data_IF_367548387216
#
_entry.id   IF_367548387216
#
_cell.length_a   1.000
_cell.length_b   1.000
_cell.length_c   1.000
_cell.angle_alpha   90.00
_cell.angle_beta   90.00
_cell.angle_gamma   90.00
#
_symmetry.space_group_name_H-M   'P 1'
#
loop_
_entity.id
_entity.type
_entity.pdbx_description
1 polymer ?
#
# COMPACT_ATOMS: atom_id res chain seq x y z
N UNK A 1 -27.44 3.71 -42.22
CA UNK A 1 -26.77 2.54 -41.71
C UNK A 1 -27.36 2.06 -40.40
N UNK A 2 -27.30 0.25 -39.93
CA UNK A 2 -28.05 0.39 -38.50
C UNK A 2 -26.51 -0.27 -38.19
N UNK A 3 -25.99 -0.23 -37.70
CA UNK A 3 -24.82 -0.34 -36.88
C UNK A 3 -25.09 -1.79 -35.83
N UNK A 4 -25.79 -2.96 -36.09
CA UNK A 4 -25.66 -3.98 -35.29
C UNK A 4 -24.58 -4.33 -34.30
N UNK A 5 -24.10 -4.45 -33.56
CA UNK A 5 -22.95 -4.65 -32.73
C UNK A 5 -22.92 -6.38 -32.44
N UNK A 6 -21.54 -6.35 -33.24
CA UNK A 6 -20.95 -7.22 -33.45
C UNK A 6 -20.92 -8.23 -32.59
N UNK A 7 -22.06 -9.26 -32.36
CA UNK A 7 -21.68 -10.24 -31.35
C UNK A 7 -20.61 -10.96 -31.67
N UNK A 8 -19.38 -11.41 -30.69
CA UNK A 8 -18.83 -12.26 -30.23
C UNK A 8 -18.86 -13.32 -29.35
N UNK A 9 -19.37 -14.34 -29.75
CA UNK A 9 -19.94 -15.48 -28.30
C UNK A 9 -18.31 -16.02 -28.49
N UNK A 10 -17.33 -15.66 -27.26
CA UNK A 10 -16.58 -16.48 -26.85
C UNK A 10 -17.30 -18.01 -26.24
N UNK A 11 -16.48 -18.68 -25.70
CA UNK A 11 -16.82 -20.06 -25.48
C UNK A 11 -17.34 -19.60 -23.74
N UNK A 12 -16.08 -18.66 -23.40
CA UNK A 12 -16.57 -17.96 -21.82
C UNK A 12 -17.98 -17.17 -21.65
N UNK A 13 -17.98 -16.52 -22.44
CA UNK A 13 -19.54 -16.06 -22.54
C UNK A 13 -20.54 -16.61 -22.84
N UNK A 14 -20.81 -18.14 -23.23
CA UNK A 14 -21.75 -19.05 -22.74
C UNK A 14 -21.46 -19.47 -21.66
N UNK A 15 -20.68 -19.57 -21.25
CA UNK A 15 -20.40 -20.37 -19.88
C UNK A 15 -20.83 -19.22 -18.65
N UNK A 16 -20.65 -18.23 -18.83
CA UNK A 16 -21.01 -16.67 -17.90
C UNK A 16 -22.30 -16.57 -17.87
N UNK A 17 -22.94 -17.06 -19.39
CA UNK A 17 -24.62 -16.46 -19.16
C UNK A 17 -25.39 -17.82 -18.61
N UNK A 18 -24.23 -19.17 -18.61
CA UNK A 18 -25.26 -20.33 -17.94
C UNK A 18 -25.44 -19.80 -16.39
N UNK A 19 -24.19 -19.01 -15.85
CA UNK A 19 -24.10 -19.02 -15.00
C UNK A 19 -24.98 -18.48 -13.84
N UNK A 20 -25.00 -16.61 -15.21
CA UNK A 20 -26.09 -15.58 -14.37
C UNK A 20 -27.57 -16.17 -14.35
N UNK A 21 -27.77 -17.14 -15.75
CA UNK A 21 -28.68 -17.63 -15.53
C UNK A 21 -29.38 -18.91 -14.12
N UNK A 22 -28.05 -19.46 -14.27
CA UNK A 22 -28.30 -20.57 -13.19
C UNK A 22 -28.69 -19.66 -11.69
N UNK A 23 -27.35 -18.67 -11.43
CA UNK A 23 -28.17 -17.54 -10.49
C UNK A 23 -29.21 -17.26 -10.24
N UNK A 24 -29.65 -16.47 -11.61
CA UNK A 24 -31.02 -15.86 -11.33
C UNK A 24 -32.30 -16.87 -10.88
N UNK A 25 -31.97 -18.20 -11.51
CA UNK A 25 -33.02 -19.09 -11.19
C UNK A 25 -33.17 -19.67 -9.41
N UNK A 26 -31.88 -19.65 -9.12
CA UNK A 26 -31.26 -20.26 -7.81
C UNK A 26 -32.55 -18.91 -6.83
N UNK A 27 -32.37 -17.76 -7.22
CA UNK A 27 -32.61 -16.82 -5.93
C UNK A 27 -34.43 -16.57 -6.26
N UNK A 28 -35.06 -17.28 -7.08
CA UNK A 28 -36.73 -17.08 -6.83
C UNK A 28 -36.94 -15.52 -7.15
N UNK A 29 -36.23 -14.59 -7.32
CA UNK A 29 -36.23 -13.38 -7.93
C UNK A 29 -36.30 -13.60 -9.58
N UNK A 30 -37.69 -13.65 -9.62
CA UNK A 30 -37.83 -13.18 -11.18
C UNK A 30 -37.69 -11.93 -11.94
N UNK A 31 -36.82 -11.82 -12.66
CA UNK A 31 -36.25 -10.36 -13.20
C UNK A 31 -37.36 -9.97 -14.02
N UNK A 32 -38.52 -10.05 -13.75
CA UNK A 32 -39.46 -10.15 -14.79
C UNK A 32 -39.55 -8.82 -15.62
N UNK A 33 -38.93 -7.63 -15.05
CA UNK A 33 -38.70 -6.00 -15.59
C UNK A 33 -37.51 -5.76 -16.39
N UNK A 34 -36.66 -6.49 -16.43
CA UNK A 34 -35.31 -6.38 -17.40
C UNK A 34 -35.88 -6.73 -18.75
N UNK A 35 -36.28 -6.12 -20.03
CA UNK A 35 -36.97 -6.63 -21.16
C UNK A 35 -35.28 -7.10 -22.24
N UNK A 36 -34.32 -6.65 -21.80
CA UNK A 36 -32.67 -7.11 -22.46
C UNK A 36 -32.09 -7.18 -21.79
N UNK A 37 -31.37 -8.30 -21.37
CA UNK A 37 -29.80 -8.24 -21.05
C UNK A 37 -28.68 -7.99 -22.04
N UNK A 38 -27.94 -6.63 -21.99
CA UNK A 38 -26.60 -6.34 -22.71
C UNK A 38 -25.60 -6.48 -21.95
N UNK A 39 -24.61 -7.07 -23.12
CA UNK A 39 -22.96 -7.14 -22.52
C UNK A 39 -22.78 -6.04 -22.87
N UNK A 40 -21.44 -5.10 -22.21
CA UNK A 40 -21.40 -4.17 -22.54
C UNK A 40 -19.43 -4.10 -22.70
N UNK A 41 -19.01 -3.84 -23.72
CA UNK A 41 -17.88 -3.95 -24.25
C UNK A 41 -16.77 -3.44 -22.99
N UNK A 42 -16.31 -4.69 -22.73
CA UNK A 42 -14.87 -4.76 -21.90
C UNK A 42 -13.85 -3.76 -21.49
N UNK A 43 -13.61 -3.31 -22.23
CA UNK A 43 -12.64 -2.65 -22.88
C UNK A 43 -12.65 -0.87 -22.39
N UNK A 44 -14.49 -1.11 -23.00
CA UNK A 44 -14.97 0.63 -22.87
C UNK A 44 -15.77 0.54 -21.47
N UNK A 45 -15.74 -0.29 -20.55
CA UNK A 45 -17.15 -0.61 -19.84
C UNK A 45 -16.68 -1.32 -18.81
N UNK A 46 -15.38 -0.78 -18.12
CA UNK A 46 -14.46 -1.48 -16.55
C UNK A 46 -15.21 -1.36 -15.57
N UNK A 47 -15.63 -2.82 -15.64
CA UNK A 47 -15.60 -3.28 -13.52
C UNK A 47 -14.35 -3.07 -12.78
N UNK A 48 -14.90 -2.66 -11.70
CA UNK A 48 -13.80 -2.24 -10.37
C UNK A 48 -12.72 -3.40 -10.86
N UNK A 49 -12.97 -4.23 -10.96
CA UNK A 49 -12.00 -5.07 -11.15
C UNK A 49 -10.96 -5.07 -11.98
N UNK A 50 -11.10 -4.69 -13.44
CA UNK A 50 -10.67 -4.46 -14.42
C UNK A 50 -9.98 -2.84 -14.23
N UNK A 51 -10.72 -2.13 -13.91
CA UNK A 51 -10.11 -1.07 -13.21
C UNK A 51 -8.99 -0.45 -12.61
N UNK A 52 -9.09 -0.80 -11.59
CA UNK A 52 -8.18 -1.37 -10.07
C UNK A 52 -7.15 -2.26 -10.84
N UNK A 53 -7.59 -3.34 -11.12
CA UNK A 53 -6.22 -4.31 -11.57
C UNK A 53 -5.82 -4.24 -12.85
N UNK A 54 -6.36 -4.59 -13.80
CA UNK A 54 -5.97 -4.27 -15.60
C UNK A 54 -5.43 -2.97 -15.88
N UNK A 55 -6.27 -2.13 -15.64
CA UNK A 55 -5.59 -0.63 -16.05
C UNK A 55 -4.47 -0.26 -15.36
N UNK A 56 -4.23 -1.46 -14.33
CA UNK A 56 -3.29 -1.13 -13.28
C UNK A 56 -3.19 0.42 -12.48
N UNK A 57 -4.26 0.71 -12.48
CA UNK A 57 -4.63 1.92 -11.22
C UNK A 57 -4.58 1.78 -9.70
N UNK A 58 -3.56 0.83 -9.43
CA UNK A 58 -3.02 1.02 -8.61
C UNK A 58 -2.80 2.01 -7.96
N UNK A 59 -2.30 3.18 -8.52
CA UNK A 59 -1.51 4.16 -7.60
C UNK A 59 -2.09 5.35 -8.80
N UNK A 60 -2.09 6.34 -7.95
CA UNK A 60 -2.86 8.19 -9.31
C UNK A 60 -2.26 8.00 -9.88
N UNK A 61 -0.71 7.84 -10.04
CA UNK A 61 0.24 8.46 -11.29
C UNK A 61 0.09 6.86 -12.83
N UNK A 62 -0.63 6.54 -11.85
CA UNK A 62 -0.67 4.70 -13.00
C UNK A 62 -1.42 5.83 -14.48
N UNK A 63 -1.15 4.73 -15.73
CA UNK A 63 -2.11 5.31 -17.05
C UNK A 63 -3.31 5.05 -17.06
N UNK A 64 -4.17 5.92 -17.09
CA UNK A 64 -5.56 5.96 -17.28
C UNK A 64 -6.43 5.58 -18.48
N UNK A 65 -7.20 4.32 -18.49
CA UNK A 65 -8.12 3.96 -19.50
C UNK A 65 -8.73 5.59 -19.99
N UNK A 66 -8.41 6.04 -21.33
CA UNK A 66 -9.09 7.64 -21.39
C UNK A 66 -10.57 7.75 -22.11
N UNK A 67 -10.89 6.26 -22.86
CA UNK A 67 -12.25 5.96 -23.19
C UNK A 67 -13.04 5.32 -22.35
N UNK A 68 -12.80 4.36 -21.25
CA UNK A 68 -13.22 3.69 -20.30
C UNK A 68 -14.84 4.69 -19.34
N UNK A 69 -15.77 4.00 -19.37
CA UNK A 69 -16.91 4.40 -18.62
C UNK A 69 -16.75 3.45 -17.44
N UNK A 70 -16.23 3.68 -16.35
CA UNK A 70 -16.18 2.55 -15.26
C UNK A 70 -17.32 2.40 -14.26
N UNK A 71 -17.84 1.47 -14.28
CA UNK A 71 -18.83 1.06 -13.18
C UNK A 71 -18.34 0.49 -12.22
N UNK A 72 -18.25 0.86 -10.97
CA UNK A 72 -17.99 0.52 -9.82
C UNK A 72 -18.46 -0.59 -9.12
N UNK A 73 -18.54 -1.70 -9.64
CA UNK A 73 -18.24 -2.84 -7.99
C UNK A 73 -17.17 -2.74 -7.54
N UNK A 74 -16.82 -2.30 -6.05
CA UNK A 74 -15.81 -2.21 -5.58
C UNK A 74 -15.27 -4.21 -4.33
N UNK A 75 -15.13 -4.70 -5.53
CA UNK A 75 -14.87 -6.03 -5.09
C UNK A 75 -14.39 -6.67 -3.33
N UNK A 76 -13.50 -5.39 -3.10
CA UNK A 76 -12.72 -5.29 -1.82
C UNK A 76 -13.59 -5.87 -0.66
N UNK A 77 -13.46 -6.64 0.23
CA UNK A 77 -13.56 -7.27 1.65
C UNK A 77 -12.76 -6.36 2.64
N UNK A 78 -14.01 -5.28 3.99
CA UNK A 78 -13.65 -4.65 4.63
C UNK A 78 -13.74 -3.32 4.67
N UNK A 79 -13.85 -2.41 5.42
CA UNK A 79 -14.22 -0.63 4.94
C UNK A 79 -12.80 0.03 5.01
N UNK A 80 -11.76 -0.77 5.32
CA UNK A 80 -10.52 -0.37 5.74
C UNK A 80 -9.73 -0.22 4.50
N UNK A 81 -9.85 -1.30 3.54
CA UNK A 81 -9.46 -2.02 2.39
C UNK A 81 -10.32 -0.85 1.52
N UNK A 82 -11.44 -0.35 1.79
CA UNK A 82 -11.61 0.05 0.31
C UNK A 82 -11.37 1.88 0.22
N UNK A 83 -11.37 2.19 1.75
CA UNK A 83 -10.48 3.49 2.81
C UNK A 83 -9.18 3.64 1.45
N UNK A 84 -8.50 2.61 2.39
CA UNK A 84 -7.21 2.55 1.53
C UNK A 84 -7.06 2.91 0.27
N UNK A 85 -7.38 1.81 -0.72
CA UNK A 85 -7.52 1.92 -2.11
C UNK A 85 -7.97 3.24 -2.78
N UNK A 86 -9.05 3.79 -2.46
CA UNK A 86 -9.61 4.67 -2.65
C UNK A 86 -8.98 6.32 -1.81
N UNK A 87 -8.06 6.29 -1.15
CA UNK A 87 -6.71 7.27 -1.04
C UNK A 87 -5.80 6.85 -2.03
N UNK A 88 -5.29 5.59 -2.05
CA UNK A 88 -3.98 5.60 -3.43
C UNK A 88 -3.84 5.93 -4.64
N UNK A 89 -5.74 5.94 -4.81
CA UNK A 89 -6.24 6.59 -6.22
C UNK A 89 -6.62 7.83 -6.11
N UNK A 90 -6.61 8.55 -5.32
CA UNK A 90 -7.22 10.39 -5.38
C UNK A 90 -8.53 10.18 -5.23
N UNK A 91 -9.13 8.94 -5.30
CA UNK A 91 -10.82 9.25 -5.39
C UNK A 91 -11.43 9.33 -3.66
N UNK A 92 -10.61 9.47 -2.67
CA UNK A 92 -10.69 9.56 -1.31
C UNK A 92 -10.90 11.37 -1.05
N UNK A 93 -12.28 11.98 -1.17
CA UNK A 93 -11.96 13.44 -0.75
C UNK A 93 -12.21 13.50 0.54
N UNK A 94 -12.40 12.90 1.65
CA UNK A 94 -12.80 12.96 2.94
C UNK A 94 -11.78 13.58 3.72
N UNK A 95 -11.73 14.54 4.64
CA UNK A 95 -10.47 14.94 5.34
C UNK A 95 -10.80 14.91 7.04
N UNK A 96 -11.23 14.04 7.17
CA UNK A 96 -12.09 13.79 8.46
C UNK A 96 -10.83 14.33 9.32
N UNK A 97 -10.98 14.85 10.33
CA UNK A 97 -9.95 15.40 11.59
C UNK A 97 -8.34 16.12 11.43
N UNK A 98 -8.55 16.56 9.91
CA UNK A 98 -7.25 17.22 9.06
C UNK A 98 -6.69 15.89 8.61
N UNK A 99 -7.07 14.97 8.40
CA UNK A 99 -6.43 14.07 7.40
C UNK A 99 -5.22 14.09 6.93
N UNK A 100 -5.55 15.23 6.00
CA UNK A 100 -4.70 15.59 4.79
C UNK A 100 -4.28 17.06 5.44
N UNK A 101 -5.21 17.65 5.98
CA UNK A 101 -4.88 19.30 6.05
C UNK A 101 -4.33 20.01 7.38
N UNK A 102 -3.51 18.90 8.06
CA UNK A 102 -3.17 19.15 9.77
C UNK A 102 -1.93 19.74 9.58
N UNK A 103 -1.58 20.75 9.23
CA UNK A 103 -0.37 21.69 9.37
C UNK A 103 0.84 21.48 10.59
N UNK A 104 0.76 20.61 11.28
CA UNK A 104 1.20 20.27 12.46
C UNK A 104 1.99 18.70 12.65
N UNK A 105 1.16 17.87 11.91
CA UNK A 105 1.23 16.43 11.79
C UNK A 105 2.96 16.38 10.81
N UNK A 106 3.44 15.26 11.42
CA UNK A 106 5.05 15.32 10.84
C UNK A 106 4.86 13.96 10.71
N UNK A 107 5.90 13.63 9.12
CA UNK A 107 5.85 12.80 8.22
C UNK A 107 7.02 11.62 8.24
N UNK A 108 7.24 10.82 8.16
CA UNK A 108 8.22 10.26 7.46
C UNK A 108 8.10 9.52 6.32
N UNK A 109 8.68 9.75 4.98
CA UNK A 109 9.08 8.67 4.56
C UNK A 109 9.91 8.17 3.85
N UNK A 110 9.79 6.52 3.09
CA UNK A 110 10.92 6.13 2.21
C UNK A 110 10.68 5.45 1.34
N UNK A 111 11.88 4.78 0.58
CA UNK A 111 11.27 4.33 -0.65
C UNK A 111 12.01 2.82 -0.60
N UNK A 112 11.14 2.26 -1.65
CA UNK A 112 11.56 1.03 -1.86
C UNK A 112 12.26 0.75 -3.12
N UNK A 113 13.41 1.13 -3.44
CA UNK A 113 14.19 0.82 -4.58
C UNK A 113 14.14 -0.32 -4.94
N UNK A 114 14.42 -0.72 -6.35
CA UNK A 114 14.34 -1.72 -7.47
C UNK A 114 15.49 -2.76 -6.87
N UNK A 115 15.54 -4.03 -7.15
CA UNK A 115 16.87 -4.69 -6.71
C UNK A 115 17.82 -4.86 -7.78
N UNK A 116 18.64 -5.10 -7.69
CA UNK A 116 19.78 -5.26 -8.44
C UNK A 116 19.86 -6.43 -9.01
N UNK A 117 19.24 -7.19 -8.96
CA UNK A 117 19.34 -8.82 -9.88
C UNK A 117 20.62 -9.66 -9.03
N UNK A 118 21.32 -9.14 -8.07
CA UNK A 118 22.31 -9.93 -7.93
C UNK A 118 21.63 -10.83 -6.23
N UNK A 119 20.71 -10.81 -6.08
CA UNK A 119 19.99 -11.51 -4.50
C UNK A 119 18.79 -12.02 -5.13
N UNK A 120 18.39 -13.29 -4.88
CA UNK A 120 17.08 -14.05 -5.01
C UNK A 120 16.48 -13.95 -3.88
N UNK A 121 16.43 -12.52 -3.35
CA UNK A 121 15.12 -12.31 -2.17
C UNK A 121 14.34 -12.55 -2.83
N UNK A 122 13.45 -13.22 -1.73
CA UNK A 122 11.93 -12.94 -1.28
C UNK A 122 11.50 -11.43 -0.92
N UNK A 123 11.23 -10.54 -2.12
CA UNK A 123 11.71 -9.43 -2.17
C UNK A 123 10.24 -8.65 -1.15
N UNK A 124 9.30 -9.82 -1.57
CA UNK A 124 8.08 -9.54 -0.31
C UNK A 124 8.75 -8.96 1.32
N UNK A 125 9.83 -9.91 1.87
CA UNK A 125 9.64 -9.77 3.94
C UNK A 125 10.72 -8.54 3.56
N UNK A 126 11.61 -8.16 2.41
CA UNK A 126 12.61 -7.14 2.71
C UNK A 126 11.75 -5.45 2.53
N UNK A 127 10.59 -5.99 1.95
CA UNK A 127 9.81 -4.93 1.91
C UNK A 127 8.73 -4.23 2.97
N UNK A 128 8.47 -5.55 3.62
CA UNK A 128 7.84 -5.52 5.00
C UNK A 128 8.77 -5.29 5.73
N UNK A 129 9.44 -6.16 6.04
CA UNK A 129 10.38 -5.50 6.76
C UNK A 129 11.33 -4.16 7.29
N UNK A 130 11.54 -3.57 6.04
CA UNK A 130 11.44 -2.22 6.02
C UNK A 130 10.06 -1.12 6.49
N UNK A 131 9.17 -1.86 5.87
CA UNK A 131 7.71 -1.02 6.94
C UNK A 131 7.80 -1.32 8.42
N UNK A 132 8.30 -2.51 8.71
CA UNK A 132 8.25 -2.27 10.09
C UNK A 132 9.22 -1.68 10.58
N UNK A 133 10.27 -1.29 10.25
CA UNK A 133 11.50 -0.14 10.28
C UNK A 133 11.05 1.14 10.39
N UNK A 134 10.22 1.24 9.06
CA UNK A 134 9.71 2.55 9.26
C UNK A 134 8.44 2.85 10.36
N UNK A 135 7.52 2.32 10.51
CA UNK A 135 6.57 2.15 11.84
C UNK A 135 7.23 2.36 12.99
N UNK A 136 8.59 1.79 13.19
CA UNK A 136 9.29 1.91 14.33
C UNK A 136 9.91 3.22 14.82
N UNK A 137 10.46 3.85 13.71
CA UNK A 137 11.18 5.01 13.51
C UNK A 137 9.97 6.39 13.76
N UNK A 138 8.66 6.28 13.24
CA UNK A 138 7.94 6.75 12.94
C UNK A 138 7.48 6.94 14.34
N UNK A 139 7.31 6.16 14.77
CA UNK A 139 6.53 5.44 16.88
C UNK A 139 7.56 6.87 17.01
N UNK A 140 9.16 6.32 16.89
CA UNK A 140 10.38 6.91 18.13
C UNK A 140 10.51 7.97 17.59
N UNK A 141 9.89 8.84 16.48
CA UNK A 141 10.18 10.15 16.67
C UNK A 141 8.55 11.42 16.38
N UNK A 142 7.48 10.60 16.64
CA UNK A 142 6.22 10.66 16.54
C UNK A 142 5.57 11.11 14.86
N UNK A 143 6.16 10.47 14.34
CA UNK A 143 5.94 10.97 12.90
C UNK A 143 4.85 9.87 12.27
N UNK A 144 4.27 10.39 10.99
CA UNK A 144 3.41 9.40 10.43
C UNK A 144 3.95 8.60 9.50
N UNK A 145 3.70 7.39 9.05
CA UNK A 145 4.57 7.20 7.61
C UNK A 145 4.10 7.23 7.27
N UNK A 146 4.53 8.09 5.79
CA UNK A 146 4.02 7.90 4.09
C UNK A 146 4.47 6.38 3.29
N UNK A 147 3.66 5.45 3.12
CA UNK A 147 4.21 4.27 2.58
C UNK A 147 4.37 4.33 1.10
N UNK A 148 5.84 3.64 0.85
CA UNK A 148 6.48 3.78 -0.73
C UNK A 148 5.18 2.88 -1.46
N UNK A 149 6.01 2.42 -2.64
CA UNK A 149 5.22 1.67 -3.13
C UNK A 149 6.00 0.05 -2.82
N UNK A 150 5.96 -0.82 -3.00
CA UNK A 150 6.03 -2.47 -3.37
C UNK A 150 6.27 -2.98 -4.15
N UNK A 151 7.28 -3.90 -4.63
CA UNK A 151 7.58 -4.61 -5.68
C UNK A 151 6.95 -5.87 -5.57
N UNK A 152 6.33 -6.40 -6.55
CA UNK A 152 6.08 -7.90 -6.57
C UNK A 152 7.44 -8.78 -7.13
N UNK A 153 7.68 -9.67 -6.08
CA UNK A 153 8.62 -10.66 -6.09
C UNK A 153 9.07 -11.33 -7.79
N UNK A 154 9.89 -11.09 -7.86
CA UNK A 154 10.79 -11.42 -9.61
C UNK A 154 9.79 -10.90 -10.64
N UNK A 155 9.37 -9.73 -10.91
CA UNK A 155 8.58 -9.06 -11.76
C UNK A 155 8.94 -7.73 -11.87
N UNK A 156 9.44 -7.19 -10.60
CA UNK A 156 9.64 -5.62 -10.50
C UNK A 156 8.52 -4.61 -10.86
N UNK A 157 7.29 -5.18 -10.65
CA UNK A 157 6.11 -4.62 -11.05
C UNK A 157 5.41 -4.15 -9.59
N UNK A 158 5.11 -2.44 -9.47
CA UNK A 158 4.51 -2.02 -8.47
C UNK A 158 3.29 -2.02 -8.13
N UNK A 159 2.91 -2.65 -6.49
CA UNK A 159 2.03 -3.36 -5.91
C UNK A 159 1.67 -2.41 -4.29
N UNK A 160 0.38 -2.17 -4.33
CA UNK A 160 0.22 -1.26 -3.10
C UNK A 160 0.13 -2.25 -2.37
N UNK A 161 0.54 -1.70 -0.45
CA UNK A 161 0.43 -2.65 0.34
C UNK A 161 -0.58 -3.51 0.52
N UNK A 162 -2.09 -2.82 0.05
CA UNK A 162 -3.20 -4.45 0.08
C UNK A 162 -2.83 -5.47 -0.94
N UNK A 163 -2.27 -5.67 -1.18
CA UNK A 163 -1.85 -6.83 -2.32
C UNK A 163 -0.99 -7.97 -1.25
N UNK A 164 -0.32 -7.07 -0.28
CA UNK A 164 0.52 -7.54 0.60
C UNK A 164 0.28 -7.87 1.96
N UNK A 165 -0.84 -7.17 2.85
CA UNK A 165 -1.15 -7.81 4.31
C UNK A 165 -2.60 -7.45 4.02
N UNK A 166 -3.42 -7.65 4.87
CA UNK A 166 -5.05 -7.45 5.53
C UNK A 166 -4.70 -5.96 6.28
N UNK A 167 -5.02 -4.75 5.40
CA UNK A 167 -5.06 -3.31 5.59
C UNK A 167 -6.06 -3.59 6.81
N UNK A 168 -7.35 -4.40 7.39
CA UNK A 168 -7.99 -4.58 8.50
C UNK A 168 -7.13 -4.64 9.71
N UNK A 169 -6.13 -4.96 9.54
CA UNK A 169 -5.12 -5.84 10.89
C UNK A 169 -4.08 -4.90 11.12
N UNK A 170 -4.16 -4.06 9.70
CA UNK A 170 -2.88 -3.13 10.11
C UNK A 170 -3.39 -1.86 10.76
N UNK A 171 -4.66 -1.17 10.29
CA UNK A 171 -5.19 -0.19 10.76
C UNK A 171 -5.88 -0.69 12.13
N UNK A 172 -6.15 -2.10 12.44
CA UNK A 172 -6.36 -1.76 14.00
C UNK A 172 -5.30 -1.79 15.16
N UNK A 173 -3.94 -1.87 14.89
CA UNK A 173 -2.61 -1.18 15.50
C UNK A 173 -1.77 -0.42 15.39
N UNK A 174 -2.36 0.74 13.67
CA UNK A 174 -1.60 1.70 13.50
C UNK A 174 -2.83 2.39 12.15
N UNK A 175 -3.72 2.55 12.46
CA UNK A 175 -4.62 3.44 11.66
C UNK A 175 -4.31 5.40 12.62
N UNK A 176 -3.96 6.03 11.56
CA UNK A 176 -3.40 7.71 11.52
C UNK A 176 -2.05 7.08 11.29
N UNK A 177 -1.25 6.49 12.33
CA UNK A 177 -0.13 6.42 12.08
C UNK A 177 0.84 6.42 10.42
N UNK A 178 -0.07 5.83 9.84
CA UNK A 178 0.71 5.74 8.48
C UNK A 178 -0.48 6.78 7.37
N UNK A 179 0.00 7.50 6.44
CA UNK A 179 0.08 7.38 4.93
C UNK A 179 0.03 6.83 3.73
N UNK A 180 -0.88 6.49 2.62
CA UNK A 180 -0.72 6.24 1.31
C UNK A 180 -0.09 6.68 0.56
N UNK A 181 0.87 5.93 -0.29
CA UNK A 181 1.41 6.33 -1.52
C UNK A 181 1.26 7.55 -2.00
N UNK A 182 0.01 7.93 -2.20
CA UNK A 182 -0.13 8.78 -3.33
C UNK A 182 -0.53 10.31 -2.01
N UNK A 183 -0.16 10.07 -0.83
CA UNK A 183 -1.08 11.06 0.33
C UNK A 183 -0.51 12.24 -0.35
N UNK A 184 1.35 12.84 -0.62
CA UNK A 184 1.31 14.28 -0.79
C UNK A 184 0.83 14.75 -2.15
N UNK A 185 0.06 13.55 -2.94
CA UNK A 185 -0.06 14.16 -4.28
C UNK A 185 -1.63 14.30 -3.84
N UNK A 186 -2.11 14.01 -3.10
CA UNK A 186 -3.78 14.57 -2.73
C UNK A 186 -3.77 16.08 -2.71
N UNK A 187 -4.68 17.16 -3.17
CA UNK A 187 -5.01 18.57 -3.21
C UNK A 187 -5.42 19.16 -2.17
N UNK A 188 -5.87 18.60 -1.16
CA UNK A 188 -6.12 19.70 0.20
C UNK A 188 -4.49 18.79 1.11
N UNK A 189 -3.82 18.07 1.28
CA UNK A 189 -2.12 18.22 1.76
C UNK A 189 -1.64 19.79 1.57
N UNK A 190 -1.50 20.53 2.42
CA UNK A 190 -0.79 22.07 2.19
C UNK A 190 0.37 22.14 1.03
N UNK A 191 0.61 22.74 0.40
CA UNK A 191 2.05 23.05 -0.36
C UNK A 191 3.29 23.48 0.66
N UNK A 192 2.98 24.09 2.06
CA UNK A 192 4.06 23.76 3.25
C UNK A 192 4.77 22.76 3.27
N UNK A 193 3.56 21.61 3.49
CA UNK A 193 4.51 20.26 3.82
C UNK A 193 4.67 19.74 2.18
N UNK A 194 4.53 19.54 1.70
CA UNK A 194 4.74 18.97 0.14
C UNK A 194 6.39 19.50 -0.29
N UNK A 195 6.51 21.31 0.16
CA UNK A 195 7.92 21.24 0.10
C UNK A 195 9.08 21.20 0.71
N UNK A 196 8.37 21.03 2.23
CA UNK A 196 9.48 20.81 3.62
C UNK A 196 9.18 19.71 3.75
N UNK A 197 10.26 19.12 2.92
CA UNK A 197 11.14 17.98 3.22
C UNK A 197 12.80 18.28 2.69
N UNK A 198 13.19 16.76 3.88
CA UNK A 198 14.80 16.93 4.02
C UNK A 198 15.58 16.08 2.74
N UNK A 199 16.35 16.28 2.62
CA UNK A 199 17.43 15.46 1.47
C UNK A 199 17.75 14.25 1.99
N UNK A 200 17.45 12.87 1.09
CA UNK A 200 17.35 11.54 1.83
C UNK A 200 18.36 11.11 2.88
N UNK A 201 17.81 10.85 3.51
CA UNK A 201 18.76 10.08 4.65
C UNK A 201 19.15 8.67 4.27
N UNK A 202 20.27 7.71 4.87
CA UNK A 202 20.36 6.99 4.37
C UNK A 202 21.02 5.78 5.25
N UNK A 203 20.36 4.87 6.35
CA UNK A 203 20.98 4.23 7.36
C UNK A 203 21.69 3.10 6.77
N UNK A 204 23.13 3.52 6.85
CA UNK A 204 24.12 2.13 6.46
C UNK A 204 24.31 1.11 7.25
N UNK A 205 23.88 0.13 7.35
CA UNK A 205 24.08 -1.18 7.30
C UNK A 205 24.85 -2.47 6.61
N UNK A 206 25.42 -3.45 7.04
CA UNK A 206 26.31 -4.15 6.62
C UNK A 206 25.25 -5.12 5.32
N UNK A 207 23.97 -5.15 6.03
CA UNK A 207 22.71 -6.00 5.19
C UNK A 207 22.30 -4.84 4.33
N UNK A 208 21.65 -3.83 4.62
CA UNK A 208 21.82 -2.59 3.63
C UNK A 208 22.89 -2.51 2.62
N UNK A 209 23.74 -2.88 2.33
CA UNK A 209 25.01 -2.54 2.03
C UNK A 209 24.99 -3.72 0.83
N UNK A 210 24.58 -4.96 1.54
CA UNK A 210 24.85 -6.54 0.58
C UNK A 210 23.06 -5.85 -0.11
N UNK A 211 22.06 -5.68 0.06
CA UNK A 211 21.08 -5.57 -0.47
C UNK A 211 20.83 -4.51 -1.52
N UNK A 212 21.35 -3.46 -1.36
CA UNK A 212 21.67 -1.98 -2.31
C UNK A 212 22.49 -2.61 -3.19
N UNK A 213 23.80 -2.94 -3.01
CA UNK A 213 25.04 -3.30 -3.71
C UNK A 213 25.56 -2.05 -4.40
N UNK A 214 25.50 -0.76 -4.19
CA UNK A 214 26.12 0.55 -4.19
C UNK A 214 25.47 1.86 -3.06
N UNK A 215 26.48 2.66 -2.66
CA UNK A 215 26.39 4.07 -1.85
C UNK A 215 25.21 4.68 -2.65
N UNK A 216 24.18 4.88 -2.67
CA UNK A 216 23.23 5.35 -2.96
C UNK A 216 23.52 7.25 -3.64
N UNK A 217 23.51 7.62 -4.12
CA UNK A 217 23.77 9.18 -4.90
C UNK A 217 23.61 10.25 -3.79
N UNK A 218 23.98 11.44 -3.44
CA UNK A 218 23.37 12.57 -2.86
C UNK A 218 22.36 12.16 -1.30
N UNK A 219 23.09 10.92 -0.70
CA UNK A 219 22.11 10.81 0.46
C UNK A 219 22.90 11.16 1.38
N UNK A 220 22.51 11.56 2.80
CA UNK A 220 23.23 11.59 3.88
C UNK A 220 23.17 10.44 4.87
N UNK A 221 24.48 9.44 4.74
CA UNK A 221 24.55 8.18 5.45
C UNK A 221 25.06 8.64 6.78
N UNK A 222 24.44 7.74 7.50
CA UNK A 222 24.24 7.83 9.08
C UNK A 222 24.84 6.09 9.37
N UNK A 223 25.70 6.00 9.98
CA UNK A 223 26.32 4.75 10.38
C UNK A 223 26.28 4.54 12.01
N UNK A 224 26.27 3.17 12.19
CA UNK A 224 26.01 2.44 13.42
C UNK A 224 27.37 2.07 13.59
N UNK A 225 28.10 2.93 14.78
CA UNK A 225 29.05 1.67 15.30
C UNK A 225 29.07 0.82 15.63
N UNK A 226 30.26 -0.14 15.42
CA UNK A 226 30.56 -1.41 15.48
C UNK A 226 29.53 -1.95 16.72
N UNK A 227 28.58 -3.00 16.76
CA UNK A 227 27.66 -3.56 17.97
C UNK A 227 27.10 -2.89 18.71
N UNK A 228 26.23 -2.01 17.99
CA UNK A 228 25.41 -0.99 18.66
C UNK A 228 24.02 -1.46 17.99
N UNK A 229 22.77 -1.78 19.09
CA UNK A 229 21.72 -1.51 18.57
C UNK A 229 20.78 -0.36 17.73
N UNK A 230 20.11 0.06 16.95
CA UNK A 230 19.18 1.31 16.55
C UNK A 230 18.72 1.60 17.41
N UNK A 231 18.46 2.20 18.69
CA UNK A 231 18.03 2.55 20.04
C UNK A 231 17.16 3.59 20.03
N UNK A 232 16.30 3.64 20.35
CA UNK A 232 15.31 5.29 20.32
C UNK A 232 16.17 6.11 20.66
N UNK A 233 17.59 5.87 21.72
CA UNK A 233 18.46 7.55 21.67
C UNK A 233 18.97 7.71 20.40
N UNK A 234 19.28 6.61 19.38
CA UNK A 234 20.49 6.83 18.55
C UNK A 234 19.49 7.06 17.56
N UNK A 235 18.07 7.24 17.01
CA UNK A 235 17.01 7.46 16.20
C UNK A 235 16.83 9.05 16.99
N UNK A 236 16.56 9.25 18.02
CA UNK A 236 17.12 10.72 18.22
C UNK A 236 17.92 11.43 17.96
N UNK A 237 19.33 11.12 18.54
CA UNK A 237 20.37 11.38 17.92
C UNK A 237 20.65 12.28 16.47
N UNK A 238 20.09 10.91 15.60
CA UNK A 238 20.10 11.40 14.04
C UNK A 238 19.03 12.42 13.57
N UNK A 239 17.74 12.02 14.32
CA UNK A 239 16.72 12.94 13.47
C UNK A 239 15.91 13.72 14.45
N UNK A 240 16.27 13.74 15.76
CA UNK A 240 15.36 14.78 16.61
C UNK A 240 15.73 16.09 16.62
N UNK A 241 16.34 16.29 15.87
CA UNK A 241 16.93 18.41 15.91
C UNK A 241 15.84 18.39 13.90
N UNK A 242 15.58 17.31 13.51
CA UNK A 242 15.05 17.31 11.99
C UNK A 242 13.41 18.23 11.83
N UNK A 243 13.30 19.27 12.06
CA UNK A 243 11.98 19.96 12.00
C UNK A 243 11.31 19.74 10.61
N UNK A 244 11.65 19.59 9.78
CA UNK A 244 11.19 19.44 7.84
C UNK A 244 9.91 18.73 8.33
N UNK A 245 8.26 18.91 7.90
CA UNK A 245 7.39 18.49 8.13
C UNK A 245 7.69 16.86 7.47
N UNK A 246 8.55 16.56 6.23
CA UNK A 246 8.69 15.50 5.82
C UNK A 246 10.12 14.77 5.96
N UNK A 247 10.60 13.92 6.72
CA UNK A 247 11.53 13.47 6.83
C UNK A 247 11.92 12.26 5.72
N UNK A 248 12.89 12.55 5.04
CA UNK A 248 13.25 12.25 3.47
C UNK A 248 14.15 10.41 3.72
N UNK A 249 13.83 9.23 3.96
CA UNK A 249 14.59 8.28 3.93
C UNK A 249 14.81 7.21 2.60
N UNK A 250 16.31 6.91 2.29
CA UNK A 250 16.41 6.53 0.56
C UNK A 250 15.96 5.00 0.92
N UNK A 251 15.96 3.90 1.60
CA UNK A 251 15.64 3.23 1.45
C UNK A 251 15.62 2.78 3.02
N UNK A 252 14.90 1.66 3.65
CA UNK A 252 15.11 1.22 5.12
C UNK A 252 15.35 -0.25 4.69
N UNK A 253 16.11 -0.81 3.48
CA UNK A 253 16.44 -2.50 3.56
C UNK A 253 17.60 -2.94 4.78
N UNK A 254 17.41 -3.80 4.96
CA UNK A 254 18.57 -4.93 5.76
C UNK A 254 18.76 -3.63 7.14
N UNK A 255 17.63 -3.78 8.02
CA UNK A 255 17.48 -2.91 9.14
C UNK A 255 16.42 -3.34 10.48
N UNK A 256 15.52 -4.24 10.31
CA UNK A 256 14.09 -4.92 10.79
C UNK A 256 15.15 -6.42 11.00
N UNK A 257 15.79 -6.58 11.81
CA UNK A 257 16.49 -7.73 12.36
C UNK A 257 16.82 -7.58 13.79
N UNK A 258 16.99 -8.72 14.32
CA UNK A 258 17.43 -9.29 16.02
C UNK A 258 18.94 -8.36 16.13
N UNK A 259 19.81 -8.23 14.89
CA UNK A 259 20.77 -7.83 15.16
C UNK A 259 21.05 -6.37 15.27
N UNK A 260 19.95 -5.46 14.71
CA UNK A 260 19.87 -4.12 14.65
C UNK A 260 18.60 -3.82 15.69
N UNK A 261 17.85 -4.05 15.62
CA UNK A 261 16.61 -3.54 16.73
C UNK A 261 16.71 -4.08 18.23
N UNK A 262 16.49 -2.99 18.83
CA UNK A 262 16.62 -3.13 20.01
C UNK A 262 15.68 -4.03 20.70
N UNK A 263 15.75 -4.75 21.96
CA UNK A 263 15.28 -5.62 23.03
C UNK A 263 15.05 -5.04 24.48
N UNK A 264 13.78 -4.37 24.17
CA UNK A 264 13.20 -3.84 25.64
C UNK A 264 11.96 -4.19 25.60
N UNK A 265 11.35 -3.87 26.52
CA UNK A 265 9.78 -4.02 26.77
C UNK A 265 9.03 -3.07 26.09
N UNK A 266 9.23 -1.90 25.89
CA UNK A 266 8.31 -0.77 25.22
C UNK A 266 8.48 -1.21 23.51
N UNK A 267 10.15 -2.02 23.01
CA UNK A 267 9.61 -1.83 21.58
C UNK A 267 9.24 -3.61 21.81
N UNK A 268 9.30 -4.19 22.75
CA UNK A 268 8.52 -5.64 22.88
C UNK A 268 6.95 -5.11 22.45
N UNK A 269 6.36 -4.60 22.54
CA UNK A 269 4.93 -4.01 22.80
C UNK A 269 4.95 -3.89 21.54
N UNK A 270 5.62 -2.99 20.91
CA UNK A 270 5.41 -2.35 19.44
C UNK A 270 5.49 -3.47 18.27
N UNK A 271 6.64 -4.36 18.82
CA UNK A 271 7.06 -5.49 18.00
C UNK A 271 5.82 -6.49 17.68
N UNK A 272 5.24 -6.97 18.88
CA UNK A 272 4.13 -7.57 19.21
C UNK A 272 2.89 -7.13 18.71
N UNK A 273 2.63 -5.90 18.14
CA UNK A 273 1.77 -4.64 17.40
C UNK A 273 2.47 -4.64 15.77
N UNK A 274 3.32 -5.01 15.58
CA UNK A 274 3.82 -5.60 13.56
C UNK A 274 3.69 -6.38 13.50
N UNK A 275 4.36 -7.87 15.03
CA UNK A 275 3.88 -9.08 14.19
C UNK A 275 1.95 -9.09 13.88
N UNK A 276 1.28 -8.80 14.67
CA UNK A 276 0.12 -8.72 14.36
C UNK A 276 -0.80 -7.95 13.39
N UNK A 277 -0.29 -7.18 13.00
CA UNK A 277 -0.61 -5.92 11.94
C UNK A 277 -0.03 -6.53 10.87
N UNK A 278 0.96 -7.34 10.62
CA UNK A 278 1.32 -8.09 9.43
C UNK A 278 1.04 -9.23 9.04
N UNK A 279 -0.13 -9.54 9.25
CA UNK A 279 -0.88 -10.76 8.58
C UNK A 279 -1.20 -10.84 7.33
N UNK A 280 -0.29 -11.49 6.66
CA UNK A 280 -0.17 -12.01 4.76
C UNK A 280 -1.90 -12.22 4.64
N UNK A 281 -2.04 -10.84 3.39
CA UNK A 281 -3.06 -10.82 2.72
C UNK A 281 -3.13 -12.45 1.74
N UNK A 282 -4.26 -13.42 1.81
CA UNK A 282 -4.76 -14.04 0.69
C UNK A 282 -5.30 -13.28 -0.27
N UNK A 283 -4.76 -12.20 -1.16
CA UNK A 283 -5.36 -11.62 -2.23
C UNK A 283 -6.52 -12.19 -3.40
N UNK A 284 -6.41 -13.84 -2.82
CA UNK A 284 -7.74 -14.46 -3.01
C UNK A 284 -8.57 -14.35 -2.04
N UNK A 285 -9.56 -12.88 -2.01
CA UNK A 285 -10.46 -12.44 -0.93
C UNK A 285 -11.55 -13.78 -1.24
N UNK A 286 -11.86 -14.61 -2.10
CA UNK A 286 -12.64 -15.33 -2.14
C UNK A 286 -12.65 -16.79 -1.27
N UNK A 287 -11.78 -17.14 -0.65
CA UNK A 287 -11.83 -18.47 -0.30
C UNK A 287 -11.35 -18.33 1.72
N UNK A 288 -11.28 -17.73 2.33
CA UNK A 288 -11.33 -18.00 3.90
C UNK A 288 -11.73 -16.32 4.39
N UNK A 289 -13.26 -17.32 4.93
CA UNK A 289 -13.53 -16.37 6.17
C UNK A 289 -12.89 -16.16 7.75
N UNK A 290 -11.88 -17.33 7.65
CA UNK A 290 -11.06 -17.40 8.81
C UNK A 290 -9.92 -16.39 9.35
N UNK A 291 -10.77 -16.40 10.22
CA UNK A 291 -9.76 -14.96 11.14
C UNK A 291 -10.04 -13.49 10.69
N UNK A 292 -10.80 -12.74 11.29
CA UNK A 292 -10.59 -11.23 11.17
C UNK A 292 -9.96 -10.95 12.28
N UNK A 293 -9.19 -10.00 12.60
CA UNK A 293 -8.54 -9.02 13.75
C UNK A 293 -9.43 -8.05 13.88
N UNK A 294 -9.93 -8.65 15.07
CA UNK A 294 -10.66 -8.22 16.20
C UNK A 294 -11.00 -6.64 15.39
N UNK A 295 -12.32 -6.39 15.61
CA UNK A 295 -12.81 -5.57 14.31
C UNK A 295 -12.38 -3.77 15.31
N UNK A 296 -11.40 -3.20 14.93
CA UNK A 296 -11.27 -2.14 15.81
C UNK A 296 -12.73 -1.07 15.47
N UNK A 297 -12.94 -0.18 16.62
CA UNK A 297 -13.21 0.86 16.65
C UNK A 297 -14.14 1.44 15.60
#
# INVERSE_FOLDING_TARGET
MKDSPMKMETPEQFLMNNELRSAATKDNRSFTNFSQIQILDAMKYQNGWAYFQRAHRFYHDSATCPQCIVVHNNWMISKEAKRFRFREVLLWSYDENGYYSNLTTKYLMYSNVPYNGTVSINSSNIELDALKTALYLGHVLNRVVILPRFHETNKGEEQPLINWIRIACLDYHFYEKYRENAFLHHPKVPLAIKKDQTSPFWIKTEESMTILGFLPPNVTSLTLSSNKKISAQIIQDWFGGQRSAVLNLHSLYGIYSTKYMPNTNDTETLFLKLENAFQMSDYLQYRNKTRSCEIPR
#
